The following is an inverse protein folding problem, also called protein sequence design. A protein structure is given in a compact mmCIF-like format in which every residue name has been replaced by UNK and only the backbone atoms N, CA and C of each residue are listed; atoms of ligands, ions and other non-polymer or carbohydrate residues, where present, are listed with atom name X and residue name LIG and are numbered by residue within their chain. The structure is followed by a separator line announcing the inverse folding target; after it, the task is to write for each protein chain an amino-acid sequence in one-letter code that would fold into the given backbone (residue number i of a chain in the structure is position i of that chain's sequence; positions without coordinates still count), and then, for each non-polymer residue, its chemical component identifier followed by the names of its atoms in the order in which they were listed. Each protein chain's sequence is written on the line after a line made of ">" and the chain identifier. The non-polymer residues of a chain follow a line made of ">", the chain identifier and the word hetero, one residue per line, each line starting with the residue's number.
data_IF_029919463926
#
_entry.id   IF_029919463926
#
_cell.length_a   1.000
_cell.length_b   1.000
_cell.length_c   1.000
_cell.angle_alpha   90.00
_cell.angle_beta   90.00
_cell.angle_gamma   90.00
#
_symmetry.space_group_name_H-M   'P 1'
#
loop_
_entity.id
_entity.type
_entity.pdbx_description
1 polymer ?
#
# COMPACT_ATOMS: atom_id res chain seq x y z
N UNK A 1 -5.27 23.07 2.18
CA UNK A 1 -6.30 21.82 1.26
C UNK A 1 -5.15 20.99 0.82
N UNK A 2 -5.19 19.75 1.37
CA UNK A 2 -5.10 18.52 0.57
C UNK A 2 -5.45 18.29 -0.51
N UNK A 3 -4.71 18.55 -2.06
CA UNK A 3 -4.80 17.89 -2.90
C UNK A 3 -4.87 16.46 -3.45
N UNK A 4 -5.91 15.79 -2.47
CA UNK A 4 -5.11 14.37 -2.91
C UNK A 4 -5.87 13.54 -4.07
N UNK A 5 -5.26 13.35 -5.13
CA UNK A 5 -5.67 12.95 -6.73
C UNK A 5 -5.63 11.38 -6.74
N UNK A 6 -6.67 10.80 -6.74
CA UNK A 6 -6.85 9.71 -6.64
C UNK A 6 -7.01 8.86 -7.47
N UNK A 7 -6.41 9.24 -8.79
CA UNK A 7 -6.01 8.66 -10.08
C UNK A 7 -5.03 7.45 -10.12
N UNK A 8 -5.48 6.67 -10.55
CA UNK A 8 -4.32 5.45 -10.64
C UNK A 8 -2.69 6.18 -11.51
N UNK A 9 -1.76 5.81 -10.30
CA UNK A 9 -0.61 6.23 -10.89
C UNK A 9 0.01 5.05 -11.91
N UNK A 10 0.69 5.93 -12.81
CA UNK A 10 1.41 4.82 -13.79
C UNK A 10 2.51 5.48 -14.09
N UNK A 11 3.75 4.27 -14.66
CA UNK A 11 4.87 4.89 -15.04
C UNK A 11 4.71 5.47 -16.26
N UNK A 12 5.42 6.74 -17.42
CA UNK A 12 5.25 6.95 -18.61
C UNK A 12 6.82 7.35 -18.82
N UNK A 13 6.51 7.69 -20.15
CA UNK A 13 7.91 8.45 -20.43
C UNK A 13 7.34 9.37 -21.36
N UNK A 14 7.99 10.78 -20.70
CA UNK A 14 8.02 11.96 -21.39
C UNK A 14 8.63 12.03 -22.82
N UNK A 15 7.12 12.67 -23.49
CA UNK A 15 6.97 12.69 -24.94
C UNK A 15 7.06 13.92 -25.18
N UNK A 16 6.98 15.57 -24.60
CA UNK A 16 7.44 16.65 -24.67
C UNK A 16 7.29 17.38 -23.59
N UNK A 17 8.46 18.43 -23.40
CA UNK A 17 8.36 19.18 -22.06
C UNK A 17 8.81 20.48 -22.13
N UNK A 18 8.05 21.48 -21.79
CA UNK A 18 8.08 22.41 -21.26
C UNK A 18 9.66 23.01 -21.30
N UNK A 19 9.85 24.38 -21.46
CA UNK A 19 11.20 24.92 -21.69
C UNK A 19 11.88 24.86 -20.28
N UNK A 20 10.82 24.78 -19.10
CA UNK A 20 11.12 25.16 -17.83
C UNK A 20 10.96 23.84 -17.21
N UNK A 21 10.45 22.21 -17.78
CA UNK A 21 10.11 21.24 -17.16
C UNK A 21 10.96 20.65 -16.39
N UNK A 22 12.55 21.34 -16.51
CA UNK A 22 14.16 20.33 -16.71
C UNK A 22 13.79 18.85 -16.51
N UNK A 23 12.75 18.27 -17.28
CA UNK A 23 12.73 16.89 -17.74
C UNK A 23 13.38 16.34 -19.27
N UNK A 24 13.97 15.68 -19.37
CA UNK A 24 14.70 15.45 -21.13
C UNK A 24 13.38 14.60 -21.35
N UNK A 25 13.07 14.49 -22.37
CA UNK A 25 12.09 13.58 -23.54
C UNK A 25 12.74 12.45 -23.92
N UNK A 26 11.89 11.28 -23.60
CA UNK A 26 12.73 9.77 -23.16
C UNK A 26 12.64 9.48 -21.78
N UNK A 27 12.42 10.33 -20.83
CA UNK A 27 12.34 9.70 -19.27
C UNK A 27 11.49 9.21 -18.81
N UNK A 28 11.51 7.92 -18.26
CA UNK A 28 10.74 7.39 -17.36
C UNK A 28 10.27 8.26 -16.52
N UNK A 29 8.92 8.10 -15.79
CA UNK A 29 8.53 9.15 -14.84
C UNK A 29 7.26 8.16 -14.84
N UNK A 30 7.30 8.17 -12.80
CA UNK A 30 5.87 7.62 -12.30
C UNK A 30 5.11 9.01 -12.34
N UNK A 31 3.93 9.37 -12.34
CA UNK A 31 2.92 10.05 -11.81
C UNK A 31 1.89 10.06 -11.21
N UNK A 32 1.84 10.63 -9.92
CA UNK A 32 1.35 10.09 -8.27
C UNK A 32 -0.06 10.70 -9.05
N UNK A 33 -1.13 9.91 -10.04
CA UNK A 33 -2.06 11.02 -10.28
C UNK A 33 -2.06 12.20 -11.02
N UNK A 34 -3.18 11.96 -12.06
CA UNK A 34 -2.95 13.69 -12.30
C UNK A 34 -4.57 14.15 -12.89
N UNK A 35 -4.87 15.47 -12.24
CA UNK A 35 -5.78 15.87 -12.82
C UNK A 35 -6.20 17.11 -13.97
N UNK A 36 -6.14 16.54 -15.39
CA UNK A 36 -5.89 16.72 -16.55
C UNK A 36 -7.17 17.25 -17.26
N UNK A 37 -7.79 17.13 -17.35
CA UNK A 37 -9.44 17.06 -17.74
C UNK A 37 -10.13 18.26 -16.95
N UNK A 38 -9.97 19.54 -16.56
CA UNK A 38 -10.43 20.45 -16.54
C UNK A 38 -11.46 19.99 -15.11
N UNK A 39 -12.62 20.35 -15.29
CA UNK A 39 -13.46 19.78 -14.03
C UNK A 39 -14.45 18.44 -14.58
N UNK A 40 -13.99 17.91 -15.43
CA UNK A 40 -14.15 16.26 -15.68
C UNK A 40 -13.64 15.51 -14.73
N UNK A 41 -14.51 15.07 -13.34
CA UNK A 41 -13.51 14.62 -11.86
C UNK A 41 -13.89 13.13 -12.01
N UNK A 42 -14.83 12.09 -12.82
CA UNK A 42 -14.44 10.79 -13.12
C UNK A 42 -14.08 10.08 -14.17
N UNK A 43 -12.89 10.91 -14.61
CA UNK A 43 -11.48 10.31 -15.53
C UNK A 43 -10.52 10.47 -14.72
N UNK A 44 -10.12 8.97 -14.45
CA UNK A 44 -8.72 8.78 -13.32
C UNK A 44 -7.55 9.13 -14.54
N UNK A 45 -7.00 10.44 -14.39
CA UNK A 45 -5.97 11.24 -15.41
C UNK A 45 -5.07 10.19 -15.81
N UNK A 46 -4.32 9.39 -14.75
CA UNK A 46 -3.07 8.61 -15.03
C UNK A 46 -3.66 7.00 -16.48
N UNK A 47 -4.50 6.89 -16.53
CA UNK A 47 -5.62 5.94 -17.26
C UNK A 47 -5.91 6.38 -19.21
N UNK A 48 -5.00 7.25 -19.51
CA UNK A 48 -4.54 8.27 -20.86
C UNK A 48 -3.87 7.11 -21.65
N UNK A 49 -3.66 7.28 -22.72
CA UNK A 49 -2.91 7.52 -23.49
C UNK A 49 -1.44 8.32 -23.67
N UNK A 50 -2.01 9.52 -23.58
CA UNK A 50 -1.28 10.91 -23.55
C UNK A 50 -2.01 11.74 -22.18
N UNK A 51 -1.45 12.35 -21.08
CA UNK A 51 -1.00 13.26 -20.51
C UNK A 51 -0.72 14.67 -20.13
N UNK A 52 -1.13 15.92 -19.77
CA UNK A 52 -0.46 16.86 -19.30
C UNK A 52 -0.71 17.07 -18.00
N UNK A 53 0.50 17.30 -17.70
CA UNK A 53 0.41 17.34 -15.71
C UNK A 53 1.88 18.93 -15.58
N UNK A 54 1.81 18.80 -14.49
CA UNK A 54 3.25 19.94 -13.93
C UNK A 54 4.15 18.76 -14.03
N UNK A 55 5.46 20.05 -13.89
CA UNK A 55 6.54 18.41 -14.12
C UNK A 55 6.71 18.47 -12.50
N UNK A 56 6.73 19.61 -11.70
CA UNK A 56 6.59 19.25 -10.11
C UNK A 56 5.85 18.53 -10.09
N UNK A 57 4.45 17.48 -10.38
CA UNK A 57 4.67 16.61 -9.91
C UNK A 57 4.72 15.11 -10.45
N UNK A 58 5.71 15.25 -11.15
CA UNK A 58 6.53 14.12 -11.66
C UNK A 58 7.78 13.69 -11.33
N UNK A 59 7.68 12.15 -10.99
CA UNK A 59 9.01 11.53 -10.49
C UNK A 59 9.59 10.72 -11.27
N UNK A 60 10.75 11.62 -11.94
CA UNK A 60 12.04 10.75 -12.53
C UNK A 60 12.12 8.77 -11.82
N UNK A 61 12.40 8.15 -13.00
CA UNK A 61 12.37 6.76 -12.39
C UNK A 61 13.00 6.27 -13.10
N UNK A 62 14.23 5.81 -12.63
CA UNK A 62 15.19 4.82 -13.18
C UNK A 62 14.43 3.77 -14.52
N UNK A 63 15.19 3.78 -15.41
CA UNK A 63 14.80 2.57 -16.48
C UNK A 63 14.71 1.26 -16.07
N UNK A 64 15.54 1.00 -15.05
CA UNK A 64 15.48 -0.54 -14.50
C UNK A 64 14.46 -1.14 -13.93
N UNK A 65 13.45 -0.16 -13.37
CA UNK A 65 12.13 -0.14 -12.70
C UNK A 65 11.13 -0.48 -13.95
N UNK A 66 11.23 0.27 -15.01
CA UNK A 66 10.20 -0.38 -16.30
C UNK A 66 8.62 -0.16 -15.61
N UNK A 67 8.12 -1.16 -15.94
CA UNK A 67 6.58 -1.10 -15.83
C UNK A 67 6.42 -1.33 -14.48
N UNK A 68 7.48 -1.86 -12.68
CA UNK A 68 7.25 -2.00 -11.95
C UNK A 68 7.48 -0.20 -11.25
N UNK A 69 7.80 0.59 -11.71
CA UNK A 69 7.46 2.03 -11.51
C UNK A 69 6.09 2.32 -11.03
N UNK A 70 5.07 1.46 -11.25
CA UNK A 70 3.43 0.94 -11.11
C UNK A 70 3.51 1.10 -9.61
N UNK A 71 3.97 0.11 -8.78
CA UNK A 71 4.05 -0.14 -7.83
C UNK A 71 4.55 0.84 -6.84
N UNK A 72 5.30 2.18 -7.22
CA UNK A 72 5.67 2.49 -6.06
C UNK A 72 4.12 3.75 -5.87
N UNK A 73 3.36 3.70 -6.15
CA UNK A 73 1.97 3.84 -5.30
C UNK A 73 1.30 3.00 -4.19
N UNK A 74 1.71 2.15 -4.71
CA UNK A 74 1.19 0.74 -3.48
C UNK A 74 2.44 0.38 -2.40
N UNK A 75 3.15 0.69 -2.55
CA UNK A 75 4.40 0.91 -1.76
C UNK A 75 4.38 2.06 -0.97
N UNK A 76 4.11 3.31 -1.43
CA UNK A 76 3.78 4.53 -0.54
C UNK A 76 2.87 4.21 0.09
N UNK A 77 1.21 3.58 0.07
CA UNK A 77 0.36 2.88 0.63
C UNK A 77 1.31 2.12 1.80
N UNK A 78 1.73 1.48 1.34
CA UNK A 78 2.28 0.16 2.09
C UNK A 78 2.98 0.87 3.49
N UNK A 79 3.78 1.90 3.05
CA UNK A 79 4.63 2.79 4.28
C UNK A 79 3.90 3.61 4.99
N UNK A 80 2.61 4.12 4.63
CA UNK A 80 2.05 5.06 5.01
C UNK A 80 0.69 4.21 5.73
N UNK A 81 0.12 2.52 5.70
CA UNK A 81 -0.29 2.06 6.75
C UNK A 81 0.85 1.75 7.95
N UNK A 82 1.83 1.32 7.76
CA UNK A 82 2.62 1.35 8.86
C UNK A 82 3.67 2.34 9.69
N UNK A 83 3.76 3.44 9.16
CA UNK A 83 4.04 4.65 9.83
C UNK A 83 3.76 4.75 11.21
N UNK A 84 2.87 4.52 11.65
CA UNK A 84 2.60 4.68 13.31
C UNK A 84 2.84 3.36 13.97
N UNK A 85 3.77 2.92 13.06
CA UNK A 85 4.17 1.32 14.16
C UNK A 85 4.27 0.11 12.90
N UNK A 86 4.76 -0.96 13.07
CA UNK A 86 4.67 -2.58 12.74
C UNK A 86 4.06 -2.79 12.90
N UNK A 87 2.79 -4.44 11.96
CA UNK A 87 2.46 -5.37 12.71
C UNK A 87 3.07 -5.99 12.94
N UNK A 88 2.31 -7.19 13.25
CA UNK A 88 2.83 -8.78 13.67
C UNK A 88 1.83 -9.21 12.90
N UNK A 89 0.40 -8.58 12.68
CA UNK A 89 -0.24 -9.47 11.83
C UNK A 89 -0.40 -8.84 10.46
N UNK A 90 -0.21 -9.37 9.67
CA UNK A 90 -1.04 -9.13 7.54
C UNK A 90 -2.26 -9.71 7.25
N UNK A 91 -3.17 -9.45 7.52
CA UNK A 91 -4.00 -10.33 6.53
C UNK A 91 -4.50 -9.58 4.91
N UNK A 92 -4.12 -10.60 4.74
CA UNK A 92 -3.77 -10.76 2.80
C UNK A 92 -2.52 -10.99 2.05
N UNK A 93 -2.10 -11.88 1.36
CA UNK A 93 -0.71 -11.70 0.73
C UNK A 93 -1.00 -11.21 -0.76
N UNK A 94 -1.23 -10.20 -1.15
CA UNK A 94 -1.96 -9.69 -2.27
C UNK A 94 -0.55 -8.66 -2.52
N UNK A 95 -0.62 -8.10 -3.94
CA UNK A 95 0.31 -7.11 -3.53
C UNK A 95 0.61 -5.60 -3.02
N UNK A 96 -0.32 -5.55 -1.90
CA UNK A 96 -0.23 -4.35 -1.14
C UNK A 96 0.15 -5.04 0.27
N UNK A 97 -0.17 -6.31 0.72
CA UNK A 97 0.53 -7.13 1.53
C UNK A 97 1.55 -7.44 1.70
N UNK A 98 2.13 -8.45 0.57
CA UNK A 98 3.50 -8.10 0.58
C UNK A 98 4.23 -7.06 0.55
N UNK A 99 3.82 -5.93 0.29
CA UNK A 99 5.06 -4.90 0.39
C UNK A 99 4.82 -4.50 1.83
N UNK A 100 3.47 -4.38 2.53
CA UNK A 100 3.86 -4.11 3.69
C UNK A 100 4.74 -5.43 4.87
N UNK A 101 4.53 -6.75 4.42
CA UNK A 101 5.30 -7.46 5.17
C UNK A 101 6.99 -7.11 4.84
N UNK A 102 7.18 -7.09 3.42
CA UNK A 102 8.86 -6.37 2.98
C UNK A 102 9.04 -5.43 3.99
N UNK A 103 8.44 -4.40 3.61
CA UNK A 103 8.96 -3.36 4.80
C UNK A 103 8.96 -3.76 6.23
N UNK A 104 8.03 -4.08 6.44
CA UNK A 104 8.17 -4.80 7.92
C UNK A 104 9.16 -5.70 8.52
N UNK A 105 9.31 -6.50 7.58
CA UNK A 105 10.68 -6.97 7.81
C UNK A 105 12.16 -6.05 7.42
N UNK A 106 11.99 -5.03 6.39
CA UNK A 106 13.50 -4.11 6.70
C UNK A 106 13.19 -3.20 7.61
N UNK A 107 12.08 -2.92 8.62
CA UNK A 107 12.31 -1.73 9.67
C UNK A 107 12.20 -3.01 10.95
N UNK A 108 12.58 -4.24 10.64
CA UNK A 108 13.45 -4.99 11.71
C UNK A 108 12.08 -5.80 12.48
N UNK A 109 10.94 -5.97 12.06
CA UNK A 109 9.52 -6.96 12.38
C UNK A 109 9.71 -8.37 11.64
N UNK A 110 8.64 -9.11 12.18
CA UNK A 110 8.94 -10.00 11.76
C UNK A 110 7.42 -10.44 11.77
N UNK A 111 6.28 -9.85 10.93
CA UNK A 111 5.32 -10.53 10.93
C UNK A 111 4.83 -11.86 10.63
N UNK A 112 3.04 -12.31 11.15
CA UNK A 112 2.63 -13.24 9.90
C UNK A 112 1.89 -12.80 9.14
N UNK A 113 1.82 -13.52 8.10
CA UNK A 113 1.02 -13.08 7.19
C UNK A 113 -0.48 -13.80 7.15
N UNK A 114 -1.51 -13.76 7.07
CA UNK A 114 -2.45 -14.65 6.75
C UNK A 114 -3.07 -14.77 5.46
N UNK A 115 -2.76 -15.90 4.43
CA UNK A 115 -3.70 -15.91 2.99
C UNK A 115 -4.34 -17.02 3.01
N UNK A 116 -5.57 -17.59 2.80
CA UNK A 116 -6.52 -18.63 2.16
C UNK A 116 -6.07 -19.10 0.89
N UNK A 117 -5.76 -18.18 -0.38
CA UNK A 117 -5.46 -18.82 -1.56
C UNK A 117 -4.49 -19.34 -1.76
N UNK A 118 -4.10 -20.66 -1.97
CA UNK A 118 -2.87 -21.17 -1.94
C UNK A 118 -1.97 -20.62 -3.35
N UNK A 119 -2.43 -20.46 -4.28
CA UNK A 119 -2.03 -19.78 -4.91
C UNK A 119 -0.98 -18.31 -4.91
N UNK A 120 -1.21 -18.16 -4.14
CA UNK A 120 -0.63 -16.75 -3.10
C UNK A 120 0.25 -16.86 -1.98
N UNK A 121 0.23 -18.27 -1.38
CA UNK A 121 1.61 -18.66 -0.28
C UNK A 121 2.51 -18.47 -0.40
N UNK A 122 3.25 -18.10 -2.11
CA UNK A 122 4.34 -17.80 -2.43
C UNK A 122 4.68 -16.73 -2.23
N UNK A 123 6.67 -16.89 -2.23
CA UNK A 123 7.11 -15.21 -2.39
C UNK A 123 7.28 -14.77 -1.00
N UNK A 124 7.18 -15.46 0.18
CA UNK A 124 7.77 -14.86 1.41
C UNK A 124 9.28 -14.16 1.17
N UNK A 125 9.69 -13.43 2.13
CA UNK A 125 10.47 -12.76 1.87
C UNK A 125 11.19 -12.19 3.46
N UNK A 126 11.33 -13.04 4.58
CA UNK A 126 11.59 -12.72 5.59
C UNK A 126 10.57 -12.90 6.61
N UNK A 127 9.63 -13.53 6.27
CA UNK A 127 8.10 -13.58 7.03
C UNK A 127 7.72 -15.02 6.77
N UNK A 128 6.52 -15.50 7.77
CA UNK A 128 5.80 -16.74 7.53
C UNK A 128 4.41 -16.27 7.06
N UNK A 129 3.83 -17.38 6.29
CA UNK A 129 2.45 -17.25 5.72
C UNK A 129 1.44 -18.36 6.34
N UNK A 130 0.74 -18.20 6.96
CA UNK A 130 -0.37 -19.10 7.85
C UNK A 130 -1.39 -19.13 7.15
N UNK A 131 -2.25 -20.17 6.50
CA UNK A 131 -3.88 -20.27 7.12
C UNK A 131 -4.70 -19.91 8.41
N UNK A 132 -5.59 -18.96 8.38
CA UNK A 132 -6.06 -18.07 9.41
C UNK A 132 -6.34 -19.20 10.43
N UNK A 133 -6.75 -20.29 10.22
CA UNK A 133 -7.44 -21.42 10.58
C UNK A 133 -6.08 -22.47 11.05
N UNK A 134 -4.87 -22.09 11.04
CA UNK A 134 -3.51 -22.79 11.26
C UNK A 134 -2.56 -22.10 12.18
N UNK A 135 -3.37 -20.82 12.19
CA UNK A 135 -2.67 -19.69 13.18
C UNK A 135 -3.42 -19.66 14.79
N UNK A 136 -2.90 -20.38 15.93
CA UNK A 136 -3.15 -20.41 16.95
C UNK A 136 -3.20 -19.07 18.15
N UNK A 137 -2.48 -18.11 17.46
CA UNK A 137 -1.76 -16.69 17.82
C UNK A 137 -3.55 -15.52 17.92
N UNK A 138 -3.35 -15.47 19.60
CA UNK A 138 -4.45 -14.67 19.74
C UNK A 138 -4.04 -13.25 20.57
N UNK A 139 -3.09 -12.70 20.41
CA UNK A 139 -2.51 -11.59 21.11
C UNK A 139 -1.29 -10.70 20.50
N UNK A 140 -2.24 -10.62 18.94
CA UNK A 140 -1.37 -9.27 17.93
C UNK A 140 -1.99 -7.91 18.54
N UNK A 141 -0.67 -7.35 18.91
CA UNK A 141 -0.96 -5.94 19.41
C UNK A 141 -1.16 -4.76 18.11
N UNK A 142 -0.85 -5.37 17.09
CA UNK A 142 -1.08 -4.57 16.07
C UNK A 142 -1.07 -5.29 14.11
N UNK A 143 -2.37 -5.83 14.48
CA UNK A 143 -3.39 -6.02 12.95
C UNK A 143 -3.48 -5.90 11.35
N UNK A 144 -2.94 -5.65 10.54
CA UNK A 144 -2.69 -4.45 9.18
C UNK A 144 -3.83 -5.28 8.36
N UNK A 145 -5.21 -5.12 7.83
CA UNK A 145 -5.91 -5.92 7.13
C UNK A 145 -5.76 -5.14 5.67
N UNK A 146 -5.42 -5.52 4.64
CA UNK A 146 -5.34 -5.57 3.34
C UNK A 146 -6.21 -6.55 2.56
N UNK A 147 -7.02 -7.43 3.23
CA UNK A 147 -7.62 -8.23 2.40
C UNK A 147 -9.07 -7.82 1.63
N UNK A 148 -9.68 -7.24 2.35
CA UNK A 148 -10.63 -6.22 1.21
C UNK A 148 -12.12 -6.78 2.03
N UNK A 149 -12.34 -8.17 3.08
CA UNK A 149 -12.89 -8.74 3.21
C UNK A 149 -13.92 -8.32 4.62
N UNK A 150 -14.88 -7.43 4.31
CA UNK A 150 -15.83 -6.71 5.31
C UNK A 150 -16.01 -7.33 6.15
N UNK A 151 -16.05 -9.02 6.53
CA UNK A 151 -16.79 -9.67 7.54
C UNK A 151 -15.68 -10.32 8.41
N UNK A 152 -14.67 -9.87 8.71
CA UNK A 152 -13.17 -10.57 9.11
C UNK A 152 -13.46 -9.38 10.70
N UNK A 153 -13.72 -8.66 10.85
CA UNK A 153 -13.69 -7.37 11.55
C UNK A 153 -13.94 -8.28 13.13
N UNK A 154 -14.69 -9.15 13.33
CA UNK A 154 -14.42 -9.64 14.40
C UNK A 154 -14.13 -10.94 14.83
N UNK A 155 -13.49 -11.57 13.82
CA UNK A 155 -12.26 -12.59 13.61
C UNK A 155 -10.95 -11.77 14.23
N UNK A 156 -10.42 -10.60 13.57
CA UNK A 156 -9.45 -10.14 14.09
C UNK A 156 -9.70 -9.23 15.18
N UNK A 157 -10.44 -8.88 15.82
CA UNK A 157 -10.91 -8.21 17.32
C UNK A 157 -10.69 -9.72 18.02
N UNK A 158 -11.04 -10.55 18.18
CA UNK A 158 -11.25 -11.81 18.54
C UNK A 158 -9.23 -12.17 18.64
N UNK A 159 -8.86 -11.55 18.15
CA UNK A 159 -6.88 -12.50 17.90
C UNK A 159 -6.38 -11.05 18.62
N UNK A 160 -6.75 -9.66 18.97
CA UNK A 160 -5.86 -8.58 19.44
C UNK A 160 -5.31 -8.93 20.95
N UNK A 161 -4.60 -8.48 21.08
CA UNK A 161 -3.67 -8.17 22.36
C UNK A 161 -4.62 -6.98 23.01
N UNK A 162 -5.59 -7.04 24.10
CA UNK A 162 -5.56 -6.02 25.04
C UNK A 162 -4.87 -3.98 24.82
N UNK A 163 -5.79 -3.39 24.28
CA UNK A 163 -4.90 -2.49 23.88
C UNK A 163 -4.87 -2.27 22.56
N UNK A 164 -4.86 -3.69 21.78
CA UNK A 164 -4.39 -3.47 20.31
C UNK A 164 -5.26 -2.77 18.90
N UNK A 165 -4.59 -2.58 18.04
CA UNK A 165 -5.20 -2.11 16.57
C UNK A 165 -5.31 -2.90 15.73
N UNK A 166 -6.20 -2.51 15.08
CA UNK A 166 -6.92 -2.74 13.69
C UNK A 166 -6.38 -2.18 12.48
N UNK A 167 -5.32 -2.03 11.58
CA UNK A 167 -5.21 -1.09 10.37
C UNK A 167 -5.97 -1.56 9.26
N UNK A 168 -6.94 -1.33 8.88
CA UNK A 168 -7.51 -1.37 7.58
C UNK A 168 -6.85 -0.68 6.44
N UNK A 169 -6.22 -0.90 5.89
CA UNK A 169 -5.54 -0.30 4.81
C UNK A 169 -6.15 -1.13 3.22
N UNK A 170 -6.81 -1.95 3.45
CA UNK A 170 -7.44 -2.68 2.35
C UNK A 170 -8.33 -1.53 1.72
N UNK A 171 -9.02 -1.96 0.61
CA UNK A 171 -10.47 -1.22 0.06
C UNK A 171 -11.79 -2.06 0.46
N UNK A 172 -12.48 -1.91 1.26
CA UNK A 172 -13.73 -2.66 1.23
C UNK A 172 -14.95 -1.95 0.69
N UNK A 173 -16.09 -3.11 0.15
CA UNK A 173 -16.62 -2.40 -0.97
C UNK A 173 -18.58 -2.43 -0.33
N UNK A 174 -18.46 -3.00 0.92
CA UNK A 174 -18.87 -3.38 1.66
C UNK A 174 -19.04 -2.87 3.27
N UNK A 175 -20.20 -2.53 3.88
CA UNK A 175 -20.11 -1.84 5.12
C UNK A 175 -19.63 -2.68 6.26
N UNK A 176 -18.94 -2.33 7.05
CA UNK A 176 -17.86 -3.20 8.30
C UNK A 176 -18.71 -2.93 9.03
N UNK A 177 -19.14 -3.67 9.46
CA UNK A 177 -19.43 -4.09 11.28
C UNK A 177 -18.67 -4.91 12.11
N UNK A 178 -19.18 -4.93 13.16
CA UNK A 178 -18.42 -5.79 14.21
C UNK A 178 -19.56 -5.63 15.91
N UNK A 179 -19.16 -6.93 16.44
CA UNK A 179 -19.87 -7.11 17.96
C UNK A 179 -18.95 -6.44 18.83
N UNK A 180 -19.77 -4.96 19.29
CA UNK A 180 -19.24 -4.02 20.43
C UNK A 180 -18.71 -4.75 21.44
N UNK A 181 -18.96 -5.68 22.32
CA UNK A 181 -18.70 -6.50 23.56
C UNK A 181 -17.34 -6.76 23.46
N UNK A 182 -16.46 -7.79 22.17
CA UNK A 182 -15.43 -7.93 22.51
C UNK A 182 -14.34 -7.11 21.89
N UNK A 183 -14.73 -6.14 21.75
CA UNK A 183 -13.92 -4.56 21.13
C UNK A 183 -13.51 -4.19 22.05
N UNK A 184 -14.57 -3.54 23.09
CA UNK A 184 -14.73 -2.87 24.43
C UNK A 184 -13.68 -3.58 25.34
N UNK A 185 -14.05 -5.08 25.69
CA UNK A 185 -13.58 -5.36 26.39
C UNK A 185 -11.65 -5.78 26.27
N UNK A 186 -11.17 -5.76 25.02
CA UNK A 186 -10.28 -5.49 24.61
C UNK A 186 -9.47 -4.49 24.55
N UNK A 187 -10.23 -3.14 24.65
CA UNK A 187 -10.01 -1.63 24.39
C UNK A 187 -9.65 -1.26 23.08
N UNK A 188 -10.13 -2.21 21.62
CA UNK A 188 -9.49 -2.50 20.88
C UNK A 188 -9.52 -0.84 19.93
N UNK A 189 -8.38 -0.79 19.28
CA UNK A 189 -8.34 0.31 18.30
C UNK A 189 -8.64 0.35 17.08
N UNK A 190 -9.26 0.20 16.03
CA UNK A 190 -9.07 0.72 14.65
C UNK A 190 -9.58 1.87 13.96
N UNK A 191 -8.52 1.35 13.45
CA UNK A 191 -7.72 3.41 12.39
C UNK A 191 -7.93 2.62 10.55
N UNK A 192 -8.76 3.79 9.89
CA UNK A 192 -8.26 3.63 8.41
C UNK A 192 -6.93 4.21 8.15
N UNK A 193 -6.09 3.24 7.22
CA UNK A 193 -4.96 3.73 6.64
C UNK A 193 -5.13 3.97 4.93
N UNK A 194 -5.44 5.37 4.32
CA UNK A 194 -6.03 5.82 2.99
C UNK A 194 -4.52 6.28 2.62
N UNK A 195 -4.07 5.87 0.87
CA UNK A 195 -3.25 6.70 0.53
C UNK A 195 -2.07 6.89 0.67
N UNK A 196 -1.40 7.91 0.59
CA UNK A 196 -0.04 8.30 1.04
C UNK A 196 0.35 9.44 1.37
N UNK A 197 1.35 10.00 2.10
CA UNK A 197 1.73 11.36 2.53
C UNK A 197 2.92 11.58 1.26
N UNK A 198 3.34 12.99 0.72
CA UNK A 198 4.73 13.10 0.14
C UNK A 198 5.99 12.46 0.83
N UNK A 199 5.98 12.56 2.07
CA UNK A 199 7.34 12.17 2.87
C UNK A 199 6.85 10.28 2.87
N UNK A 200 6.11 9.86 2.87
CA UNK A 200 6.02 8.17 2.29
C UNK A 200 5.96 7.94 1.13
N UNK A 201 5.95 8.28 0.40
CA UNK A 201 6.43 8.36 -1.42
C UNK A 201 8.07 8.49 -1.76
N UNK A 202 8.83 9.38 -0.74
CA UNK A 202 10.24 10.18 -0.75
C UNK A 202 10.90 8.73 -0.36
N UNK A 203 10.54 8.53 1.05
CA UNK A 203 11.14 7.24 1.69
C UNK A 203 11.01 5.82 0.87
N UNK A 204 9.93 5.89 0.62
CA UNK A 204 9.64 4.02 -0.64
C UNK A 204 10.42 4.83 -1.71
N UNK A 205 10.58 5.84 -2.39
CA UNK A 205 11.35 5.70 -3.66
C UNK A 205 12.76 6.12 -3.00
N UNK A 206 13.30 6.00 -1.87
CA UNK A 206 14.64 5.55 -1.86
C UNK A 206 15.19 4.65 -1.16
N UNK A 207 14.07 3.74 -0.72
CA UNK A 207 13.98 2.23 -0.85
C UNK A 207 14.29 1.03 -1.70
N UNK A 208 13.79 1.93 -3.02
CA UNK A 208 13.86 1.04 -4.08
C UNK A 208 14.94 1.38 -5.04
N UNK A 209 15.03 2.78 -4.83
CA UNK A 209 16.33 3.31 -5.95
C UNK A 209 17.63 2.23 -5.00
N UNK A 210 17.89 2.34 -3.64
CA UNK A 210 18.90 1.56 -3.47
C UNK A 210 18.93 0.15 -3.21
N UNK A 211 17.67 -0.35 -3.86
CA UNK A 211 17.34 -1.53 -3.93
C UNK A 211 17.11 -2.60 -2.27
N UNK A 212 17.05 -1.80 -1.59
CA UNK A 212 16.19 -2.50 -0.13
C UNK A 212 14.96 -3.03 -0.10
N UNK A 213 14.52 -2.11 -0.97
CA UNK A 213 12.98 -2.57 -1.10
C UNK A 213 13.18 -3.41 -2.51
N UNK A 214 12.79 -4.65 -2.89
CA UNK A 214 12.49 -5.42 -4.05
C UNK A 214 11.34 -5.48 -4.19
N UNK A 215 10.79 -5.02 -5.67
CA UNK A 215 9.68 -5.41 -6.58
C UNK A 215 9.34 -6.05 -6.86
N UNK A 216 10.36 -7.44 -7.39
CA UNK A 216 9.99 -8.78 -7.78
C UNK A 216 9.23 -9.63 -7.64
N UNK A 217 8.39 -9.83 -8.37
CA UNK A 217 7.60 -11.18 -8.30
C UNK A 217 6.24 -10.09 -7.64
N UNK A 218 6.14 -9.02 -7.77
CA UNK A 218 4.52 -8.60 -7.30
C UNK A 218 3.84 -7.74 -8.93
N UNK A 219 3.96 -7.96 -9.80
CA UNK A 219 3.78 -8.15 -11.14
C UNK A 219 4.03 -9.09 -12.12
#
# INVERSE_FOLDING_TARGET
>A
MNDRSTGPAIPRSVSSAGPTAGLPVGQNVFVPGARCYGDVRGLFGGAASRLVTPAARVIPIPETLAERGVLMALAATARHAIADGLPDLIVGHGVLGRLIARMTVLEGGAPVVWEQNPQRVDGAEGYEILAPDSDARNDYTRICDVSGDAGLLDALIARLAPSGEIVLAGFYSERLSFSFPPAFMREARIRCAAEWRPDDLEATRALIESGRLSLDGLI
#
